data_IF_640699895476
#
_entry.id   IF_640699895476
#
_cell.length_a   1.000
_cell.length_b   1.000
_cell.length_c   1.000
_cell.angle_alpha   90.00
_cell.angle_beta   90.00
_cell.angle_gamma   90.00
#
_symmetry.space_group_name_H-M   'P 1'
#
loop_
_entity.id
_entity.type
_entity.pdbx_description
1 polymer ?
#
# COMPACT_ATOMS: atom_id res chain seq x y z
N UNK A 1 16.87 -1.67 12.29
CA UNK A 1 17.93 -2.75 12.40
C UNK A 1 18.70 -1.74 10.62
N UNK A 2 19.66 -1.46 10.13
CA UNK A 2 19.78 -0.91 8.81
C UNK A 2 21.06 -2.39 8.20
N UNK A 3 20.27 -3.35 7.47
CA UNK A 3 21.06 -4.32 6.71
C UNK A 3 22.07 -3.41 5.23
N UNK A 4 23.31 -3.84 5.15
CA UNK A 4 23.63 -3.29 3.77
C UNK A 4 22.72 -4.06 2.81
N UNK A 5 22.37 -3.60 1.49
CA UNK A 5 22.06 -4.29 0.30
C UNK A 5 20.57 -4.88 0.77
N UNK A 6 19.71 -4.06 1.63
CA UNK A 6 18.69 -4.27 2.07
C UNK A 6 17.45 -2.66 1.91
N UNK A 7 16.36 -2.46 1.20
CA UNK A 7 16.25 -1.65 1.66
C UNK A 7 14.27 -1.92 1.62
N UNK A 8 14.00 -0.82 2.54
CA UNK A 8 12.61 -1.33 2.85
C UNK A 8 11.26 -0.42 1.85
N UNK A 9 10.63 -0.84 1.45
CA UNK A 9 8.80 -0.70 1.07
C UNK A 9 8.35 -0.94 2.63
N UNK A 10 7.29 0.62 2.10
CA UNK A 10 6.17 0.45 3.51
C UNK A 10 4.80 1.15 2.57
N UNK A 11 3.48 0.26 2.78
CA UNK A 11 2.73 0.09 2.04
C UNK A 11 1.55 -0.22 3.05
N UNK A 12 0.35 -0.86 3.02
CA UNK A 12 -0.49 -1.34 3.91
C UNK A 12 -1.53 -2.17 2.86
N UNK A 13 -1.20 -3.42 2.83
CA UNK A 13 -1.65 -4.39 2.02
C UNK A 13 -3.12 -4.52 1.70
N UNK A 14 -3.88 -5.06 0.97
CA UNK A 14 -5.32 -5.34 0.75
C UNK A 14 -6.07 -5.93 1.94
N UNK A 15 -5.08 -7.10 2.67
CA UNK A 15 -5.90 -7.91 3.85
C UNK A 15 -5.89 -6.86 5.17
N UNK A 16 -5.66 -5.99 4.98
CA UNK A 16 -5.84 -5.21 6.11
C UNK A 16 -6.92 -4.16 6.16
N UNK A 17 -7.63 -4.16 4.77
CA UNK A 17 -8.75 -3.19 4.57
C UNK A 17 -9.95 -2.90 5.29
N UNK A 18 -10.33 -4.07 6.11
CA UNK A 18 -11.38 -4.44 7.20
C UNK A 18 -10.89 -3.58 8.84
N UNK A 19 -9.46 -3.13 8.72
CA UNK A 19 -8.63 -2.70 10.27
C UNK A 19 -8.17 -1.47 10.07
N UNK A 20 -8.06 -1.11 8.72
CA UNK A 20 -6.98 0.16 8.88
C UNK A 20 -7.77 1.32 9.35
N UNK A 21 -7.09 2.50 10.12
CA UNK A 21 -7.71 3.51 10.59
C UNK A 21 -7.30 4.35 10.02
N UNK A 22 -7.60 6.06 10.15
CA UNK A 22 -7.18 7.14 9.67
C UNK A 22 -5.70 7.50 10.36
N UNK A 23 -5.11 7.36 11.40
CA UNK A 23 -3.85 7.10 12.21
C UNK A 23 -3.26 5.94 11.76
N UNK A 24 -3.39 5.26 10.84
CA UNK A 24 -2.37 4.07 9.70
C UNK A 24 -2.12 4.91 8.79
N UNK A 25 -2.81 5.28 8.19
CA UNK A 25 -2.42 6.01 6.86
C UNK A 25 -1.58 7.53 6.95
N UNK A 26 -1.88 7.97 8.24
CA UNK A 26 -0.57 9.23 8.72
C UNK A 26 0.29 8.61 8.73
N UNK A 27 0.30 7.57 9.41
CA UNK A 27 1.54 7.19 10.14
C UNK A 27 2.50 6.46 8.49
N UNK A 28 1.34 5.82 7.76
CA UNK A 28 2.32 5.38 6.64
C UNK A 28 2.75 6.84 6.15
N UNK A 29 2.42 7.63 6.03
CA UNK A 29 2.79 9.24 4.87
C UNK A 29 3.93 9.58 5.73
N UNK A 30 4.48 9.44 7.24
CA UNK A 30 5.59 9.94 7.85
C UNK A 30 6.38 8.62 7.80
N UNK A 31 5.84 7.55 7.52
CA UNK A 31 7.20 6.56 6.92
C UNK A 31 7.92 6.59 5.63
N UNK A 32 7.01 6.81 4.71
CA UNK A 32 7.15 7.56 3.62
C UNK A 32 8.01 8.71 3.09
N UNK A 33 8.11 9.65 4.01
CA UNK A 33 9.14 10.36 3.96
C UNK A 33 10.78 10.12 4.50
N UNK A 34 10.69 9.21 5.56
CA UNK A 34 11.85 8.28 5.59
C UNK A 34 12.85 8.31 4.81
N UNK A 35 14.10 8.49 4.88
CA UNK A 35 15.22 8.23 3.60
C UNK A 35 15.55 6.88 3.62
N UNK A 36 15.01 5.76 4.73
CA UNK A 36 15.01 4.57 4.51
C UNK A 36 14.29 3.54 4.07
N UNK A 37 13.17 4.33 3.74
CA UNK A 37 12.11 3.76 2.55
C UNK A 37 12.34 4.17 0.95
N UNK A 38 12.83 3.06 0.25
CA UNK A 38 13.10 3.20 -1.00
C UNK A 38 11.56 3.06 -1.59
N UNK A 39 10.68 2.46 -1.66
CA UNK A 39 9.85 2.12 -2.50
C UNK A 39 8.19 2.47 -1.59
N UNK A 40 7.20 3.06 -2.40
CA UNK A 40 5.58 2.85 -1.71
C UNK A 40 4.98 1.49 -1.64
N UNK A 41 4.80 0.63 -1.05
CA UNK A 41 4.17 -0.32 -1.01
C UNK A 41 4.42 -1.39 0.39
N UNK A 42 3.76 -3.04 -0.08
CA UNK A 42 2.58 -2.93 -1.06
C UNK A 42 1.38 -2.65 -0.64
N UNK A 43 0.88 -2.06 -1.93
CA UNK A 43 -0.74 -1.98 -1.67
C UNK A 43 -1.34 -2.31 -3.04
N UNK A 44 -2.80 -2.52 -3.00
CA UNK A 44 -3.41 -3.19 -4.43
C UNK A 44 -4.60 -4.05 -4.00
N UNK A 45 -5.23 -4.46 -4.73
CA UNK A 45 -6.57 -6.03 -4.85
C UNK A 45 -5.88 -7.58 -4.52
N UNK A 46 -6.54 -7.95 -3.67
CA UNK A 46 -6.09 -9.40 -3.49
C UNK A 46 -8.09 -9.87 -3.79
N UNK A 47 -8.21 -10.72 -4.71
CA UNK A 47 -9.62 -11.53 -4.70
C UNK A 47 -9.37 -12.32 -3.51
N UNK A 48 -8.64 -13.08 -3.28
CA UNK A 48 -8.70 -14.23 -2.77
C UNK A 48 -8.81 -14.21 -0.90
N UNK A 49 -8.20 -13.03 -0.20
CA UNK A 49 -7.89 -12.64 1.12
C UNK A 49 -9.55 -12.91 1.99
N UNK A 50 -10.41 -12.99 1.21
CA UNK A 50 -11.61 -12.72 2.22
C UNK A 50 -11.83 -11.79 2.50
N UNK A 51 -10.98 -10.23 2.18
CA UNK A 51 -12.06 -9.13 2.82
C UNK A 51 -12.78 -8.22 1.54
N UNK A 52 -13.61 -7.62 1.73
CA UNK A 52 -14.32 -7.01 1.40
C UNK A 52 -14.02 -6.16 0.09
N UNK A 53 -14.20 -6.20 -1.28
CA UNK A 53 -13.58 -5.85 -2.57
C UNK A 53 -14.03 -4.05 -2.48
N UNK A 54 -14.94 -3.73 -2.08
CA UNK A 54 -15.08 -2.20 -1.79
C UNK A 54 -14.30 -1.48 -0.64
N UNK A 55 -13.83 -2.24 0.62
CA UNK A 55 -13.27 -1.82 1.26
C UNK A 55 -11.69 -1.90 0.63
N UNK A 56 -11.34 -2.81 -0.18
CA UNK A 56 -9.85 -2.58 -0.39
C UNK A 56 -9.76 -1.74 -1.55
N UNK A 57 -10.70 -1.53 -2.72
CA UNK A 57 -10.71 -0.17 -3.10
C UNK A 57 -10.44 0.94 -2.55
N UNK A 58 -11.48 1.00 -2.07
CA UNK A 58 -11.44 2.42 -1.01
C UNK A 58 -9.71 2.95 -0.17
N UNK A 59 -9.30 1.91 0.37
CA UNK A 59 -7.96 1.86 0.57
C UNK A 59 -6.76 1.56 -0.22
N UNK A 60 -7.27 1.54 -1.51
CA UNK A 60 -6.06 1.89 -2.45
C UNK A 60 -6.13 2.94 -2.88
N UNK A 61 -6.80 3.90 -3.31
CA UNK A 61 -7.80 5.28 -3.51
C UNK A 61 -6.79 6.03 -2.14
N UNK A 62 -7.13 5.48 -0.94
CA UNK A 62 -6.74 6.22 -0.15
C UNK A 62 -5.11 6.41 0.31
N UNK A 63 -4.28 4.86 -0.42
CA UNK A 63 -3.02 4.49 -0.54
C UNK A 63 -2.18 5.52 -1.70
N UNK A 64 -2.62 5.34 -2.57
CA UNK A 64 -3.16 6.65 -3.98
C UNK A 64 -2.16 7.65 -4.00
N UNK A 65 -3.73 8.45 -3.15
CA UNK A 65 -3.61 9.69 -2.74
C UNK A 65 -2.47 10.16 -2.17
N UNK A 66 -1.68 9.29 -1.31
CA UNK A 66 -0.44 9.59 -0.30
C UNK A 66 0.82 9.42 -1.27
N UNK A 67 0.69 8.60 -2.68
CA UNK A 67 1.72 8.54 -3.74
C UNK A 67 2.41 10.02 -3.81
N UNK A 68 3.61 9.69 -3.65
CA UNK A 68 4.80 10.44 -4.34
C UNK A 68 5.54 10.23 -5.51
N UNK A 69 5.67 10.94 -6.34
CA UNK A 69 6.22 10.91 -8.00
C UNK A 69 7.69 10.14 -7.65
N UNK A 70 8.43 10.86 -6.51
CA UNK A 70 10.03 10.76 -6.36
C UNK A 70 9.80 9.22 -5.64
N UNK A 71 9.27 7.85 -5.37
CA UNK A 71 9.28 6.77 -4.79
C UNK A 71 8.35 5.97 -5.74
N UNK A 72 8.92 4.79 -6.36
CA UNK A 72 8.12 4.01 -6.83
C UNK A 72 7.33 3.00 -6.36
N UNK A 73 5.88 2.82 -6.91
CA UNK A 73 5.18 2.18 -6.30
C UNK A 73 5.28 0.48 -6.76
N UNK A 74 5.07 -0.48 -5.52
CA UNK A 74 4.99 -1.56 -5.38
C UNK A 74 3.33 -2.40 -5.34
N UNK A 75 2.98 -2.91 -5.97
CA UNK A 75 1.34 -3.65 -6.11
C UNK A 75 1.22 -4.74 -6.15
N UNK A 76 0.71 -4.90 -5.23
CA UNK A 76 0.26 -6.47 -4.90
C UNK A 76 -1.37 -6.80 -5.80
N UNK A 77 -1.11 -7.78 -6.69
CA UNK A 77 -2.54 -8.22 -7.11
C UNK A 77 -2.44 -9.25 -7.61
N UNK A 78 -3.78 -10.02 -6.68
CA UNK A 78 -4.08 -11.05 -7.23
C UNK A 78 -5.52 -11.44 -7.62
N UNK A 79 -5.71 -12.26 -8.54
CA UNK A 79 -6.91 -11.84 -9.36
C UNK A 79 -8.08 -10.85 -9.27
N UNK A 80 -7.33 -10.02 -9.89
CA UNK A 80 -8.38 -8.42 -9.75
C UNK A 80 -7.44 -7.71 -10.50
N UNK A 81 -6.84 -7.97 -11.68
CA UNK A 81 -6.31 -7.11 -12.68
C UNK A 81 -6.92 -6.33 -13.03
N UNK A 82 -8.23 -6.68 -13.69
CA UNK A 82 -9.00 -5.38 -14.46
C UNK A 82 -9.57 -4.53 -13.84
N UNK A 83 -9.45 -4.66 -12.32
CA UNK A 83 -9.97 -3.43 -11.45
C UNK A 83 -9.44 -2.59 -11.04
N UNK A 84 -8.19 -2.28 -11.54
CA UNK A 84 -6.78 -1.60 -11.61
C UNK A 84 -6.67 -0.45 -12.25
N UNK A 85 -7.47 -0.27 -13.88
CA UNK A 85 -7.46 0.65 -14.33
C UNK A 85 -8.93 1.38 -14.49
N UNK A 86 -9.96 1.56 -13.68
CA UNK A 86 -10.70 1.81 -13.70
C UNK A 86 -11.37 3.05 -12.54
#
# INVERSE_FOLDING_TARGET
MNVPGFVAASGIHPSQAARVMSRDLEKLGMLLRSPKVSAFGEIGLDGQNGVDMGKQEALLRQCLAKADSSKPVILHIRGRWGRMSS
#
